data_IF_224784783451
#
_entry.id   IF_224784783451
#
_cell.length_a   1.000
_cell.length_b   1.000
_cell.length_c   1.000
_cell.angle_alpha   90.00
_cell.angle_beta   90.00
_cell.angle_gamma   90.00
#
_symmetry.space_group_name_H-M   'P 1'
#
loop_
_entity.id
_entity.type
_entity.pdbx_description
1 polymer ?
#
# COMPACT_ATOMS: atom_id res chain seq x y z
N UNK A 1 -6.12 28.15 0.35
CA UNK A 1 -6.83 26.83 0.84
C UNK A 1 -5.89 26.11 1.14
N UNK A 2 -5.76 25.72 2.50
CA UNK A 2 -4.56 24.44 2.78
C UNK A 2 -5.05 23.24 2.21
N UNK A 3 -4.14 22.46 2.12
CA UNK A 3 -4.77 21.24 1.72
C UNK A 3 -5.07 20.24 2.78
N UNK A 4 -6.04 19.02 2.30
CA UNK A 4 -6.74 18.38 3.28
C UNK A 4 -5.64 17.45 4.33
N UNK A 5 -6.09 17.32 5.84
CA UNK A 5 -5.35 17.13 6.63
C UNK A 5 -5.72 15.21 7.00
N UNK A 6 -6.93 14.94 6.03
CA UNK A 6 -7.86 13.25 6.37
C UNK A 6 -8.31 13.42 4.69
N UNK A 7 -8.61 12.11 4.71
CA UNK A 7 -9.57 11.46 3.73
C UNK A 7 -11.11 10.42 4.45
N UNK A 8 -11.98 10.85 3.72
CA UNK A 8 -13.12 10.09 4.44
C UNK A 8 -12.98 8.29 3.51
N UNK A 9 -13.13 7.69 4.56
CA UNK A 9 -12.95 6.23 4.19
C UNK A 9 -14.09 5.79 4.95
N UNK A 10 -14.29 5.24 3.26
CA UNK A 10 -16.14 4.11 3.74
C UNK A 10 -15.89 2.55 4.56
N UNK A 11 -16.43 2.68 5.85
CA UNK A 11 -16.52 1.52 6.83
C UNK A 11 -18.12 0.84 7.05
N UNK A 12 -17.76 -0.72 7.21
CA UNK A 12 -19.21 -1.19 7.15
C UNK A 12 -20.54 -0.35 7.80
N UNK A 13 -21.50 -0.54 7.20
CA UNK A 13 -22.58 0.25 8.30
C UNK A 13 -22.92 1.81 7.33
N UNK A 14 -22.26 1.81 6.17
CA UNK A 14 -22.18 3.04 5.62
C UNK A 14 -21.79 4.55 6.38
N UNK A 15 -20.75 3.96 7.61
CA UNK A 15 -20.21 5.02 7.88
C UNK A 15 -18.66 5.24 7.11
N UNK A 16 -18.42 6.06 7.46
CA UNK A 16 -16.83 6.84 7.60
C UNK A 16 -16.12 6.52 8.55
N UNK A 17 -14.40 6.55 8.49
CA UNK A 17 -13.91 7.22 9.43
C UNK A 17 -12.50 8.28 8.75
N UNK A 18 -11.30 8.84 9.34
CA UNK A 18 -10.86 9.62 8.97
C UNK A 18 -9.42 8.91 8.46
N UNK A 19 -8.55 8.69 7.29
CA UNK A 19 -7.47 8.49 6.59
C UNK A 19 -6.42 9.59 6.72
N UNK A 20 -5.65 9.97 7.44
CA UNK A 20 -4.45 10.69 7.39
C UNK A 20 -3.94 11.02 6.03
N UNK A 21 -3.82 12.43 5.83
CA UNK A 21 -3.61 12.06 3.98
C UNK A 21 -2.21 12.43 3.88
N UNK A 22 -1.25 11.94 4.32
CA UNK A 22 0.07 11.52 4.38
C UNK A 22 0.34 10.38 5.39
N UNK A 23 0.95 9.35 4.89
CA UNK A 23 1.28 7.88 5.38
C UNK A 23 3.08 7.85 5.47
N UNK A 24 3.39 7.05 6.57
CA UNK A 24 4.66 6.93 6.45
C UNK A 24 4.60 5.61 5.69
N UNK A 25 5.51 4.94 5.14
CA UNK A 25 6.23 3.46 4.67
C UNK A 25 6.93 2.95 5.57
N UNK A 26 7.14 1.70 5.79
CA UNK A 26 7.72 0.55 5.91
C UNK A 26 8.56 -0.33 5.72
N UNK A 27 8.48 -0.13 4.21
CA UNK A 27 9.36 -0.61 2.99
C UNK A 27 10.40 -0.77 2.63
N UNK A 28 11.63 -1.32 3.29
CA UNK A 28 12.94 -1.37 2.66
C UNK A 28 13.56 -2.15 2.04
N UNK A 29 14.79 -2.39 0.99
CA UNK A 29 15.48 -3.58 0.92
C UNK A 29 16.49 -3.53 1.67
N UNK A 30 17.07 -4.49 1.96
CA UNK A 30 18.06 -5.10 3.15
C UNK A 30 17.69 -5.39 4.69
N UNK A 31 18.32 -4.48 5.54
CA UNK A 31 18.10 -4.59 6.93
C UNK A 31 16.89 -4.09 7.51
N UNK A 32 16.44 -4.60 8.08
CA UNK A 32 15.65 -4.03 9.33
C UNK A 32 15.40 -3.01 10.53
N UNK A 33 16.51 -3.32 11.03
CA UNK A 33 17.29 -2.26 12.35
C UNK A 33 17.00 -1.06 12.43
N UNK A 34 16.64 -0.49 11.26
CA UNK A 34 15.94 0.94 10.97
C UNK A 34 14.90 1.35 11.38
N UNK A 35 14.07 0.65 11.60
CA UNK A 35 12.25 0.23 11.47
C UNK A 35 11.76 0.64 12.68
N UNK A 36 12.17 0.62 13.84
CA UNK A 36 11.69 1.13 15.24
C UNK A 36 12.29 2.60 15.28
N UNK A 37 13.31 2.87 15.25
CA UNK A 37 14.00 4.10 15.27
C UNK A 37 12.96 5.14 14.91
N UNK A 38 13.18 4.68 12.96
CA UNK A 38 12.32 5.51 12.20
C UNK A 38 11.23 5.79 11.93
N UNK A 39 10.40 4.59 12.75
CA UNK A 39 8.59 5.10 12.97
C UNK A 39 8.40 5.61 14.15
N UNK A 40 9.30 5.61 15.39
CA UNK A 40 9.02 6.16 16.60
C UNK A 40 9.11 7.79 16.02
N UNK A 41 10.52 8.30 15.37
CA UNK A 41 10.53 9.56 14.47
C UNK A 41 9.81 9.80 13.59
N UNK A 42 8.90 8.90 13.10
CA UNK A 42 7.74 9.57 12.26
C UNK A 42 6.60 10.11 13.34
N UNK A 43 6.26 9.21 14.13
CA UNK A 43 5.05 9.29 15.18
C UNK A 43 5.54 10.57 16.31
N UNK A 44 6.43 10.66 16.26
CA UNK A 44 7.02 12.31 17.01
C UNK A 44 7.21 13.11 16.70
N UNK A 45 7.61 13.40 14.92
CA UNK A 45 6.94 14.30 14.32
C UNK A 45 5.80 14.37 13.83
N UNK A 46 4.69 13.66 14.13
CA UNK A 46 3.41 13.95 13.89
C UNK A 46 2.69 13.04 12.63
N UNK A 47 2.85 12.24 12.21
CA UNK A 47 2.40 11.24 11.33
C UNK A 47 1.53 10.35 12.29
N UNK A 48 0.60 9.75 11.94
CA UNK A 48 -0.54 9.26 12.14
C UNK A 48 -1.11 8.20 11.54
N UNK A 49 -0.13 7.53 10.76
CA UNK A 49 -0.61 6.89 9.15
C UNK A 49 0.21 6.15 9.11
N UNK A 50 0.71 4.59 9.34
CA UNK A 50 1.76 3.71 8.92
C UNK A 50 1.30 2.38 8.34
N UNK A 51 2.20 2.54 7.06
CA UNK A 51 1.49 1.60 5.87
C UNK A 51 2.98 0.47 6.04
N UNK A 52 2.32 -0.89 6.72
CA UNK A 52 3.31 -2.09 6.72
C UNK A 52 2.90 -3.47 5.87
N UNK A 53 3.39 -4.17 5.96
CA UNK A 53 3.13 -5.20 5.09
C UNK A 53 4.00 -7.02 5.95
N UNK A 54 3.24 -7.94 5.92
CA UNK A 54 3.37 -9.09 6.47
C UNK A 54 5.00 -9.25 5.88
N UNK A 55 5.42 -9.42 4.32
CA UNK A 55 6.63 -9.42 3.77
C UNK A 55 7.74 -8.31 4.24
N UNK A 56 7.72 -7.58 4.68
CA UNK A 56 8.24 -6.00 5.29
C UNK A 56 9.45 -6.70 6.30
N UNK A 57 8.59 -7.93 7.25
CA UNK A 57 9.36 -8.19 8.14
C UNK A 57 9.73 -6.92 9.52
N UNK A 58 8.85 -6.33 9.38
CA UNK A 58 9.37 -4.89 10.21
C UNK A 58 7.91 -5.26 11.69
N UNK A 59 7.10 -5.50 11.55
CA UNK A 59 5.67 -5.58 12.32
C UNK A 59 5.84 -5.46 13.87
N UNK A 60 7.20 -6.26 14.59
CA UNK A 60 7.57 -6.30 15.73
C UNK A 60 8.33 -4.77 16.01
N UNK A 61 8.95 -4.20 15.58
CA UNK A 61 9.41 -3.02 15.40
C UNK A 61 8.43 -1.97 14.89
N UNK A 62 7.77 -2.25 14.09
CA UNK A 62 6.33 -1.03 14.04
C UNK A 62 5.77 -1.14 15.58
N UNK A 63 5.43 -2.15 16.26
CA UNK A 63 4.29 -2.73 17.32
C UNK A 63 5.24 -1.74 18.42
N UNK A 64 6.43 -1.97 18.81
CA UNK A 64 7.59 -1.45 19.86
C UNK A 64 7.26 -0.06 19.59
N UNK A 65 7.61 0.89 18.69
CA UNK A 65 8.02 1.70 18.05
C UNK A 65 6.63 2.16 18.19
N UNK A 66 5.27 2.12 18.23
CA UNK A 66 3.94 2.63 18.63
C UNK A 66 3.84 2.55 19.99
N UNK A 67 4.17 1.60 20.42
CA UNK A 67 3.70 1.37 22.13
C UNK A 67 5.00 2.22 22.68
N UNK A 68 6.02 2.38 22.25
CA UNK A 68 7.20 3.69 22.92
C UNK A 68 6.55 4.88 22.73
N UNK A 69 5.77 5.28 21.40
CA UNK A 69 5.38 6.13 21.18
C UNK A 69 4.85 7.20 22.09
N UNK A 70 3.91 6.47 22.78
CA UNK A 70 3.25 6.62 23.96
C UNK A 70 1.67 7.33 23.69
N UNK A 71 1.62 7.36 21.78
CA UNK A 71 0.13 7.80 21.41
C UNK A 71 -0.92 6.73 21.38
N UNK A 72 -1.96 7.17 22.36
CA UNK A 72 -3.10 6.11 22.29
C UNK A 72 -3.47 5.56 20.80
N UNK A 73 -3.71 3.87 20.87
CA UNK A 73 -3.68 3.01 19.88
C UNK A 73 -4.71 4.15 18.81
N UNK A 74 -5.79 4.13 19.20
CA UNK A 74 -6.83 4.76 18.37
C UNK A 74 -6.74 6.07 17.59
N UNK A 75 -5.38 6.65 17.90
CA UNK A 75 -5.19 8.33 17.15
C UNK A 75 -4.01 7.60 15.97
N UNK A 76 -3.51 6.02 16.04
CA UNK A 76 -2.76 5.82 14.80
C UNK A 76 -3.38 4.99 13.55
N UNK A 77 -3.24 5.14 12.60
CA UNK A 77 -3.97 4.89 11.10
C UNK A 77 -3.12 3.86 10.80
N UNK A 78 -3.60 2.23 10.74
CA UNK A 78 -2.13 1.57 10.74
C UNK A 78 -2.98 0.47 9.78
N UNK A 79 -2.41 -0.31 8.87
CA UNK A 79 -2.71 -1.56 8.00
C UNK A 79 -1.75 -2.27 7.76
N UNK A 80 -2.17 -3.76 7.38
CA UNK A 80 -1.15 -4.66 6.84
C UNK A 80 -1.80 -5.42 5.75
N UNK A 81 -0.83 -6.04 4.85
CA UNK A 81 -1.15 -6.70 3.70
C UNK A 81 -1.22 -8.30 3.82
N UNK A 82 -2.20 -8.96 3.08
CA UNK A 82 -2.63 -10.45 2.78
C UNK A 82 -3.25 -10.83 1.61
N UNK A 83 -3.06 -12.18 1.01
CA UNK A 83 -4.01 -12.57 -0.04
C UNK A 83 -4.30 -13.62 -0.22
N UNK A 84 -4.34 -14.76 0.68
CA UNK A 84 -4.99 -16.24 0.43
C UNK A 84 -6.40 -16.39 0.64
N UNK A 85 -7.68 -16.73 0.77
CA UNK A 85 -8.70 -16.67 1.73
C UNK A 85 -9.05 -17.58 2.87
N UNK A 86 -8.20 -18.78 2.58
CA UNK A 86 -8.64 -19.74 3.77
C UNK A 86 -7.63 -19.19 4.87
N UNK A 87 -6.61 -18.15 4.82
CA UNK A 87 -5.59 -17.65 5.38
C UNK A 87 -5.63 -16.43 5.64
N UNK A 88 -6.53 -15.46 5.33
CA UNK A 88 -6.70 -13.98 5.57
C UNK A 88 -6.45 -14.05 6.60
N UNK A 89 -7.39 -14.03 7.78
CA UNK A 89 -7.77 -14.29 9.04
C UNK A 89 -6.30 -14.64 9.72
N UNK A 90 -6.05 -16.11 9.69
CA UNK A 90 -5.02 -16.36 10.29
C UNK A 90 -3.47 -15.14 10.28
N UNK A 91 -3.54 -14.48 9.12
CA UNK A 91 -2.09 -13.97 8.95
C UNK A 91 -2.32 -12.20 9.59
N UNK A 92 -3.60 -12.26 9.88
CA UNK A 92 -4.16 -11.03 10.24
C UNK A 92 -3.37 -11.30 12.00
N UNK A 93 -3.98 -12.57 12.63
CA UNK A 93 -4.03 -12.51 13.45
C UNK A 93 -2.59 -13.21 14.55
N UNK A 94 -2.09 -13.22 13.36
CA UNK A 94 -0.55 -13.18 13.34
C UNK A 94 0.53 -12.04 13.48
N UNK A 95 0.21 -10.96 12.64
CA UNK A 95 0.44 -9.45 12.52
C UNK A 95 0.38 -8.98 13.65
N UNK A 96 -1.27 -9.04 14.15
CA UNK A 96 -1.94 -8.36 15.47
C UNK A 96 -1.26 -9.09 16.75
N UNK A 97 -0.55 -10.04 16.61
CA UNK A 97 0.23 -10.86 17.66
C UNK A 97 1.42 -10.22 17.59
N UNK A 98 2.37 -10.40 16.53
CA UNK A 98 3.45 -10.08 16.51
C UNK A 98 3.66 -8.12 17.17
N UNK A 99 3.19 -7.39 16.35
CA UNK A 99 2.80 -6.06 17.25
C UNK A 99 2.31 -5.74 18.40
N UNK A 100 1.36 -6.79 19.23
CA UNK A 100 0.57 -6.76 20.40
C UNK A 100 -0.56 -5.26 20.19
N UNK A 101 -1.29 -5.66 19.05
CA UNK A 101 -2.36 -5.03 18.66
C UNK A 101 -3.72 -5.77 18.90
N UNK A 102 -4.99 -5.08 19.30
CA UNK A 102 -6.47 -6.11 19.13
C UNK A 102 -7.04 -5.93 17.65
N UNK A 103 -6.43 -4.84 16.98
CA UNK A 103 -7.00 -4.80 15.62
C UNK A 103 -5.97 -3.57 14.75
N UNK A 104 -6.42 -3.68 13.34
CA UNK A 104 -6.05 -2.39 12.30
C UNK A 104 -6.97 -1.74 12.08
N UNK A 105 -6.79 -0.55 11.17
CA UNK A 105 -7.81 0.16 11.35
C UNK A 105 -8.25 0.03 9.43
N UNK A 106 -7.34 -0.69 8.71
CA UNK A 106 -7.22 -0.65 7.12
C UNK A 106 -6.49 -2.33 7.43
N UNK A 107 -7.05 -2.99 6.29
CA UNK A 107 -6.83 -4.29 6.23
C UNK A 107 -6.73 -4.74 4.57
N UNK A 108 -5.56 -4.90 3.94
CA UNK A 108 -5.77 -4.87 2.21
C UNK A 108 -5.14 -5.97 1.78
N UNK A 109 -5.52 -6.31 0.46
CA UNK A 109 -5.31 -7.64 -0.40
C UNK A 109 -4.24 -6.65 -1.21
N UNK A 110 -2.61 -7.72 -1.14
CA UNK A 110 -1.54 -6.90 -1.24
C UNK A 110 -1.66 -6.99 -2.93
N UNK A 111 -1.74 -7.72 -3.58
CA UNK A 111 -2.13 -8.42 -4.87
C UNK A 111 -3.01 -9.06 -5.81
N UNK A 112 -4.14 -8.88 -6.41
CA UNK A 112 -4.87 -9.28 -7.55
C UNK A 112 -4.74 -10.97 -7.58
N UNK A 113 -3.49 -11.86 -7.36
CA UNK A 113 -3.14 -12.84 -7.19
C UNK A 113 -3.24 -13.48 -5.94
N UNK A 114 -3.05 -14.96 -6.01
CA UNK A 114 -3.14 -15.44 -4.86
C UNK A 114 -2.51 -16.19 -4.77
N UNK A 115 -1.25 -16.99 -4.07
CA UNK A 115 -0.15 -17.87 -3.81
C UNK A 115 -0.61 -19.15 -3.57
N UNK A 116 -0.43 -20.21 -3.96
CA UNK A 116 -0.30 -21.79 -2.93
C UNK A 116 -0.34 -22.27 -1.69
N UNK A 117 -0.57 -21.58 -0.75
CA UNK A 117 0.22 -21.64 0.62
C UNK A 117 0.60 -23.63 0.50
N UNK A 118 1.96 -23.41 1.02
CA UNK A 118 2.72 -24.96 1.13
C UNK A 118 2.11 -25.97 2.36
N UNK A 119 1.48 -25.44 3.44
CA UNK A 119 0.55 -26.08 4.38
C UNK A 119 -0.03 -25.14 5.94
N UNK A 120 -1.28 -25.10 6.17
CA UNK A 120 -1.78 -24.60 7.22
C UNK A 120 -0.41 -24.87 8.38
N UNK A 121 0.51 -25.70 8.65
CA UNK A 121 1.28 -25.87 9.28
C UNK A 121 2.26 -24.65 9.17
N UNK A 122 2.82 -24.88 8.19
CA UNK A 122 4.06 -23.99 7.39
C UNK A 122 3.70 -22.68 7.85
N UNK A 123 2.73 -22.33 7.20
CA UNK A 123 2.30 -20.96 7.46
C UNK A 123 1.63 -20.63 9.15
N UNK A 124 1.02 -21.34 9.66
CA UNK A 124 1.05 -21.19 11.02
C UNK A 124 2.61 -21.27 11.92
N UNK A 125 3.50 -21.58 11.35
CA UNK A 125 5.06 -21.40 12.02
C UNK A 125 5.55 -20.07 11.55
N UNK A 126 5.26 -19.88 10.37
CA UNK A 126 5.94 -18.97 9.63
C UNK A 126 6.02 -17.60 10.55
N UNK A 127 7.07 -17.04 10.18
CA UNK A 127 6.79 -15.41 11.44
C UNK A 127 7.14 -14.46 9.90
N UNK A 128 6.73 -13.05 9.88
CA UNK A 128 7.06 -12.17 9.62
C UNK A 128 8.55 -11.76 9.66
N UNK A 129 9.24 -11.68 8.60
CA UNK A 129 10.57 -11.75 8.77
C UNK A 129 11.41 -11.35 7.28
N UNK A 130 11.79 -10.29 6.72
CA UNK A 130 12.56 -10.17 5.91
C UNK A 130 13.38 -11.16 5.50
N UNK A 131 14.17 -11.74 6.30
CA UNK A 131 14.88 -12.89 6.06
C UNK A 131 14.38 -13.99 5.19
N UNK A 132 14.03 -13.74 4.02
CA UNK A 132 13.90 -14.61 3.34
C UNK A 132 13.41 -16.41 3.11
N UNK A 133 13.23 -16.26 4.10
CA UNK A 133 13.16 -18.07 4.65
C UNK A 133 11.86 -18.51 5.44
N UNK A 134 11.36 -17.91 6.00
CA UNK A 134 9.84 -17.90 6.94
C UNK A 134 8.90 -17.74 5.51
N UNK A 135 8.79 -16.48 5.67
CA UNK A 135 7.49 -16.44 4.57
C UNK A 135 7.65 -17.25 2.99
N UNK A 136 9.04 -17.48 2.29
CA UNK A 136 9.30 -18.25 1.81
C UNK A 136 8.76 -19.78 1.29
N UNK A 137 8.78 -19.99 3.16
CA UNK A 137 8.38 -21.70 3.18
C UNK A 137 7.17 -21.80 3.41
N UNK A 138 5.96 -20.49 3.56
CA UNK A 138 4.79 -21.04 3.34
C UNK A 138 3.73 -20.85 2.03
N UNK A 139 4.74 -20.96 1.23
CA UNK A 139 4.11 -20.54 -0.12
C UNK A 139 4.63 -21.84 -0.80
N UNK A 140 3.74 -22.24 -2.19
CA UNK A 140 4.55 -23.12 -2.88
C UNK A 140 5.20 -22.50 -3.91
N UNK A 141 6.26 -23.08 -4.50
CA UNK A 141 7.20 -22.66 -5.48
C UNK A 141 7.41 -24.10 -6.47
N UNK A 142 7.37 -23.31 -7.99
CA UNK A 142 7.54 -24.30 -9.02
C UNK A 142 9.00 -24.41 -9.14
N UNK A 143 9.44 -25.27 -10.02
CA UNK A 143 10.74 -25.71 -10.47
C UNK A 143 11.36 -24.65 -11.25
N UNK A 144 11.02 -23.62 -11.67
CA UNK A 144 11.40 -22.50 -12.13
C UNK A 144 11.80 -21.31 -11.04
N UNK A 145 11.61 -21.38 -9.61
CA UNK A 145 11.40 -20.22 -8.45
C UNK A 145 10.70 -19.67 -8.66
N UNK A 146 9.35 -19.84 -9.76
CA UNK A 146 8.17 -18.55 -9.35
C UNK A 146 7.22 -19.10 -8.30
N UNK A 147 6.58 -18.23 -7.65
CA UNK A 147 5.38 -18.61 -6.80
C UNK A 147 4.44 -19.75 -7.46
N UNK A 148 3.92 -20.77 -6.98
CA UNK A 148 2.62 -21.35 -7.38
C UNK A 148 1.80 -20.20 -7.24
N UNK A 149 0.53 -20.14 -8.53
CA UNK A 149 -0.60 -19.45 -8.16
C UNK A 149 -1.85 -19.82 -8.19
N UNK A 150 -2.39 -19.86 -6.88
CA UNK A 150 -3.78 -20.33 -7.19
C UNK A 150 -4.71 -19.43 -7.87
N UNK A 151 -4.65 -19.87 -9.33
CA UNK A 151 -5.64 -19.19 -10.28
C UNK A 151 -7.53 -19.61 -9.69
N UNK A 152 -7.55 -20.60 -9.08
CA UNK A 152 -9.22 -20.49 -8.91
C UNK A 152 -9.38 -19.17 -7.86
N UNK A 153 -8.50 -18.97 -6.98
CA UNK A 153 -8.77 -17.45 -5.81
C UNK A 153 -8.31 -16.25 -6.22
N UNK A 154 -7.54 -16.31 -7.75
CA UNK A 154 -7.17 -14.75 -8.46
C UNK A 154 -7.89 -13.99 -8.83
N UNK A 155 -8.06 -12.72 -9.16
CA UNK A 155 -8.75 -12.56 -9.94
C UNK A 155 -9.00 -12.84 -11.56
N UNK A 156 -10.47 -12.67 -12.18
CA UNK A 156 -11.28 -13.85 -12.86
C UNK A 156 -10.16 -12.70 -14.55
N UNK A 157 -9.61 -11.91 -14.96
CA UNK A 157 -8.78 -11.31 -15.87
C UNK A 157 -7.73 -12.42 -16.00
N UNK A 158 -6.68 -12.25 -14.60
CA UNK A 158 -5.47 -12.26 -14.47
C UNK A 158 -5.59 -14.15 -14.64
N UNK A 159 -6.57 -14.78 -14.24
CA UNK A 159 -6.46 -16.03 -14.37
C UNK A 159 -7.18 -16.66 -16.05
N UNK A 160 -7.90 -15.90 -16.66
CA UNK A 160 -8.46 -16.04 -18.28
C UNK A 160 -7.39 -15.77 -19.15
N UNK A 161 -6.57 -14.88 -18.85
CA UNK A 161 -5.41 -14.87 -19.67
C UNK A 161 -4.45 -16.04 -19.40
N UNK A 162 -4.15 -17.03 -18.04
CA UNK A 162 -3.64 -17.91 -18.15
C UNK A 162 -4.73 -19.35 -18.66
N UNK A 163 -5.66 -19.35 -19.37
CA UNK A 163 -6.33 -20.07 -19.92
C UNK A 163 -7.10 -20.99 -18.31
N UNK A 164 -7.09 -20.54 -17.78
CA UNK A 164 -7.97 -20.74 -16.32
C UNK A 164 -9.06 -19.67 -15.86
N UNK A 165 -9.89 -20.84 -14.77
CA UNK A 165 -10.62 -19.67 -14.43
C UNK A 165 -10.57 -19.13 -13.09
N UNK A 166 -11.01 -18.09 -12.42
CA UNK A 166 -10.49 -17.80 -11.35
C UNK A 166 -12.10 -16.78 -10.68
N UNK A 167 -11.43 -16.51 -8.97
CA UNK A 167 -12.49 -15.42 -8.85
C UNK A 167 -11.91 -15.28 -7.43
N UNK A 168 -11.68 -13.72 -7.21
CA UNK A 168 -11.02 -12.89 -6.12
C UNK A 168 -12.50 -12.87 -4.79
N UNK A 169 -13.62 -12.93 -5.42
CA UNK A 169 -14.32 -12.80 -4.70
C UNK A 169 -14.59 -14.01 -3.23
N UNK A 170 -14.04 -14.86 -3.37
CA UNK A 170 -13.67 -15.44 -1.82
C UNK A 170 -12.75 -14.97 -1.09
N UNK A 171 -11.60 -14.60 -1.26
CA UNK A 171 -10.82 -13.84 -0.75
C UNK A 171 -11.29 -12.91 0.01
N UNK A 172 -11.93 -11.88 -0.73
CA UNK A 172 -12.67 -11.13 -0.76
C UNK A 172 -13.63 -11.23 0.72
N UNK A 173 -14.56 -11.84 0.20
CA UNK A 173 -15.28 -12.91 1.69
C UNK A 173 -14.64 -13.17 2.71
N UNK A 174 -13.57 -13.07 2.79
CA UNK A 174 -12.98 -13.59 4.00
C UNK A 174 -11.98 -12.40 4.73
N UNK A 175 -11.81 -11.17 4.12
CA UNK A 175 -11.47 -9.97 4.39
C UNK A 175 -12.74 -9.47 5.30
N UNK A 176 -14.21 -9.30 4.62
CA UNK A 176 -14.57 -8.69 4.76
C UNK A 176 -15.43 -9.55 6.43
N UNK A 177 -14.85 -10.81 6.27
CA UNK A 177 -15.05 -11.24 7.83
C UNK A 177 -14.00 -11.17 8.83
N UNK A 178 -12.89 -10.14 8.57
CA UNK A 178 -12.66 -9.28 9.65
C UNK A 178 -12.49 -8.41 9.67
N UNK A 179 -13.34 -7.67 9.25
CA UNK A 179 -14.39 -6.47 9.65
C UNK A 179 -14.94 -6.72 10.50
N UNK A 180 -16.27 -8.02 10.34
CA UNK A 180 -17.33 -8.24 11.06
C UNK A 180 -16.47 -8.98 12.36
N UNK A 181 -15.56 -9.60 12.35
CA UNK A 181 -14.99 -9.83 14.07
C UNK A 181 -14.20 -8.93 14.25
N UNK A 182 -14.23 -7.75 13.74
CA UNK A 182 -13.60 -6.48 14.78
C UNK A 182 -12.16 -6.51 15.25
N UNK A 183 -11.09 -7.43 14.05
CA UNK A 183 -10.09 -7.37 13.86
C UNK A 183 -9.66 -6.26 12.84
N UNK A 184 -10.53 -5.96 11.83
CA UNK A 184 -9.83 -4.34 11.07
C UNK A 184 -11.39 -3.76 11.35
N UNK A 185 -10.90 -2.28 10.89
CA UNK A 185 -12.37 -1.72 10.56
C UNK A 185 -12.81 -1.10 9.51
N UNK A 186 -11.64 -1.23 8.61
CA UNK A 186 -12.12 -1.53 7.45
C UNK A 186 -11.33 -2.33 6.13
N UNK A 187 -11.59 -2.74 5.03
CA UNK A 187 -11.04 -3.27 4.06
C UNK A 187 -10.51 -2.94 2.84
N UNK A 188 -9.70 -3.34 1.83
CA UNK A 188 -9.38 -2.59 1.07
C UNK A 188 -8.79 -3.35 0.20
N UNK A 189 -7.79 -2.92 -1.25
CA UNK A 189 -7.08 -3.58 -1.99
C UNK A 189 -5.90 -2.90 -2.24
N UNK A 190 -5.10 -4.33 -2.96
CA UNK A 190 -3.14 -2.89 -3.31
C UNK A 190 -3.24 -3.80 -5.05
N UNK A 191 -2.51 -2.75 -5.60
CA UNK A 191 -2.47 -3.21 -7.02
C UNK A 191 -3.63 -3.81 -7.72
N UNK A 192 -4.65 -3.33 -7.76
CA UNK A 192 -5.85 -3.52 -8.12
C UNK A 192 -6.49 -3.05 -10.05
N UNK A 193 -5.84 -3.32 -11.16
CA UNK A 193 -7.00 -2.33 -12.04
C UNK A 193 -8.64 -2.18 -11.74
N UNK A 194 -8.91 -1.28 -12.55
CA UNK A 194 -10.13 -1.17 -13.17
C UNK A 194 -11.64 -2.77 -12.71
N UNK A 195 -10.98 -3.03 -13.46
CA UNK A 195 -11.25 -4.55 -14.15
C UNK A 195 -11.53 -5.61 -12.79
N UNK A 196 -10.20 -5.75 -11.84
CA UNK A 196 -10.37 -6.38 -11.21
C UNK A 196 -11.05 -5.56 -9.56
N UNK A 197 -11.32 -4.63 -9.83
CA UNK A 197 -12.31 -4.27 -9.01
C UNK A 197 -13.97 -4.09 -9.37
N UNK A 198 -13.81 -3.77 -10.65
CA UNK A 198 -15.86 -4.25 -11.20
C UNK A 198 -15.66 -5.11 -11.08
N UNK A 199 -15.00 -6.86 -10.72
CA UNK A 199 -15.03 -7.96 -10.36
C UNK A 199 -15.90 -7.95 -9.07
N UNK A 200 -15.37 -7.18 -8.21
CA UNK A 200 -15.57 -7.23 -6.77
C UNK A 200 -16.71 -6.06 -6.14
N UNK A 201 -17.01 -5.39 -6.48
CA UNK A 201 -17.78 -4.31 -6.64
C UNK A 201 -19.08 -4.71 -6.23
N UNK A 202 -19.70 -5.92 -6.72
CA UNK A 202 -20.87 -6.75 -6.65
C UNK A 202 -21.16 -7.48 -5.33
N UNK A 203 -19.82 -7.82 -4.90
CA UNK A 203 -19.55 -8.29 -3.68
C UNK A 203 -19.42 -7.57 -2.22
N UNK A 204 -19.71 -6.46 -2.51
CA UNK A 204 -19.31 -5.43 -1.28
C UNK A 204 -20.35 -5.49 -0.12
N UNK A 205 -21.30 -5.81 -0.40
CA UNK A 205 -22.70 -6.04 0.61
C UNK A 205 -22.86 -4.75 1.53
N UNK A 206 -22.49 -5.33 2.81
CA UNK A 206 -22.50 -4.25 3.86
C UNK A 206 -20.84 -4.04 4.48
N UNK A 207 -19.85 -4.40 4.04
CA UNK A 207 -18.80 -3.92 3.82
C UNK A 207 -18.00 -3.89 2.86
N UNK A 208 -17.61 -2.06 2.15
CA UNK A 208 -17.18 -1.98 1.39
C UNK A 208 -15.65 -1.62 0.87
N UNK A 209 -15.34 -1.24 -0.60
CA UNK A 209 -14.01 -1.26 -0.78
C UNK A 209 -13.47 -0.13 -0.69
N UNK A 210 -13.00 -0.01 0.61
CA UNK A 210 -12.39 1.28 1.20
C UNK A 210 -11.57 2.08 0.75
N UNK A 211 -10.59 1.04 0.11
CA UNK A 211 -9.00 1.31 -0.52
C UNK A 211 -8.62 0.73 -1.37
N UNK A 212 -8.00 1.31 -2.48
CA UNK A 212 -6.82 0.70 -3.19
C UNK A 212 -5.61 1.37 -3.19
N UNK A 213 -4.53 0.90 -2.93
CA UNK A 213 -3.41 1.33 -3.24
C UNK A 213 -2.73 0.57 -3.79
N UNK A 214 -2.20 2.02 -4.92
CA UNK A 214 -1.50 1.42 -6.27
C UNK A 214 -0.02 2.80 -6.59
N UNK A 215 0.87 2.31 -7.05
CA UNK A 215 1.97 2.64 -7.04
C UNK A 215 1.41 4.30 -8.16
N UNK A 216 1.73 5.90 -7.80
CA UNK A 216 1.27 6.79 -8.31
C UNK A 216 2.54 7.63 -7.56
N UNK A 217 2.78 8.65 -8.80
CA UNK A 217 3.98 9.82 -8.87
C UNK A 217 3.90 10.41 -10.10
N UNK A 218 4.63 11.60 -10.04
CA UNK A 218 4.44 12.05 -11.57
C UNK A 218 4.47 11.37 -12.80
N UNK A 219 5.81 10.27 -12.84
CA UNK A 219 5.82 9.52 -14.18
C UNK A 219 5.36 8.64 -14.31
N UNK A 220 4.03 7.83 -13.13
CA UNK A 220 2.94 7.24 -13.42
C UNK A 220 1.79 7.82 -12.38
N UNK A 221 0.84 8.66 -13.22
CA UNK A 221 0.27 9.58 -12.15
C UNK A 221 -1.64 8.36 -12.34
N UNK A 222 -1.44 8.06 -13.07
CA UNK A 222 -2.46 6.24 -13.11
C UNK A 222 -4.14 7.27 -13.09
N UNK A 223 -4.04 8.55 -14.08
CA UNK A 223 -5.51 8.99 -14.13
C UNK A 223 -6.75 8.69 -13.85
N UNK A 224 -7.02 7.04 -15.43
CA UNK A 224 -8.02 6.89 -14.98
C UNK A 224 -8.68 5.88 -13.80
N UNK A 225 -7.40 5.37 -13.51
CA UNK A 225 -7.51 4.50 -12.22
C UNK A 225 -8.05 5.42 -11.02
N UNK A 226 -7.16 6.52 -10.69
CA UNK A 226 -7.50 7.79 -9.70
C UNK A 226 -8.58 8.09 -9.78
N UNK A 227 -9.41 8.34 -11.37
CA UNK A 227 -10.85 9.15 -11.18
C UNK A 227 -11.84 8.35 -10.78
N UNK A 228 -11.43 6.77 -11.45
CA UNK A 228 -12.45 5.71 -10.77
C UNK A 228 -12.43 4.86 -9.57
N UNK A 229 -11.22 5.27 -8.76
CA UNK A 229 -11.54 5.18 -7.45
C UNK A 229 -12.26 6.38 -6.86
N UNK A 230 -12.31 7.55 -6.98
CA UNK A 230 -12.77 8.84 -6.57
C UNK A 230 -14.52 8.62 -7.22
N UNK A 231 -14.95 8.20 -8.16
CA UNK A 231 -16.12 7.93 -8.71
C UNK A 231 -16.79 7.06 -7.31
N UNK A 232 -16.08 6.05 -7.31
CA UNK A 232 -16.86 5.00 -6.66
C UNK A 232 -16.49 5.38 -5.42
N UNK A 233 -15.78 6.25 -4.50
CA UNK A 233 -15.58 6.47 -2.86
C UNK A 233 -13.97 5.32 -2.89
N UNK A 234 -13.46 5.25 -3.71
CA UNK A 234 -12.79 4.11 -3.29
C UNK A 234 -11.48 4.99 -2.78
N UNK A 235 -10.72 5.09 -1.60
CA UNK A 235 -9.62 5.98 -1.05
C UNK A 235 -8.11 5.38 -2.16
N UNK A 236 -7.51 6.51 -2.97
CA UNK A 236 -6.19 6.22 -3.48
C UNK A 236 -5.03 5.97 -2.52
N UNK A 237 -4.53 5.30 -2.52
CA UNK A 237 -3.32 5.16 -1.45
C UNK A 237 -2.32 5.07 -2.28
N UNK A 238 -0.86 5.76 -1.81
CA UNK A 238 -0.05 5.69 -3.20
C UNK A 238 1.36 5.60 -2.37
N UNK A 239 1.73 3.99 -2.86
CA UNK A 239 2.94 3.50 -2.81
C UNK A 239 4.06 4.52 -3.84
N UNK A 240 5.62 4.06 -3.13
CA UNK A 240 6.98 4.72 -4.28
C UNK A 240 6.57 5.97 -4.97
N UNK A 241 5.89 7.29 -3.45
CA UNK A 241 5.39 8.50 -4.11
C UNK A 241 7.16 9.34 -4.70
N UNK A 242 7.87 8.66 -4.60
CA UNK A 242 9.11 9.66 -4.97
C UNK A 242 10.06 8.72 -6.17
N UNK A 243 9.05 7.27 -6.89
CA UNK A 243 9.56 6.98 -8.05
C UNK A 243 10.74 6.54 -7.98
N UNK A 244 11.37 6.24 -7.09
CA UNK A 244 12.40 5.42 -6.83
C UNK A 244 13.77 6.21 -7.45
N UNK A 245 14.60 5.42 -8.57
CA UNK A 245 15.63 5.78 -8.98
C UNK A 245 15.17 5.51 -10.28
N UNK A 246 16.03 6.36 -11.68
CA UNK A 246 16.38 6.19 -13.00
C UNK A 246 17.40 4.95 -13.27
N UNK A 247 17.46 5.04 -14.59
CA UNK A 247 18.37 4.17 -15.20
C UNK A 247 19.72 4.83 -15.18
N UNK A 248 20.63 4.47 -14.57
CA UNK A 248 21.98 5.06 -14.40
C UNK A 248 22.03 5.52 -13.19
N UNK A 249 21.19 5.38 -12.07
CA UNK A 249 21.12 5.49 -10.58
C UNK A 249 20.79 6.92 -10.38
N UNK A 250 20.44 7.54 -11.08
CA UNK A 250 19.95 8.92 -10.62
C UNK A 250 18.57 8.78 -10.13
N UNK A 251 18.36 9.81 -8.49
CA UNK A 251 17.69 9.06 -8.21
C UNK A 251 16.29 10.52 -9.04
N UNK A 252 14.66 10.01 -8.87
CA UNK A 252 13.66 10.68 -9.76
C UNK A 252 13.42 12.07 -9.05
N UNK A 253 13.41 12.16 -7.09
CA UNK A 253 13.91 13.23 -6.72
C UNK A 253 14.94 14.37 -7.04
N UNK A 254 16.16 13.94 -7.80
CA UNK A 254 17.01 14.86 -8.20
C UNK A 254 17.03 15.16 -9.65
N UNK A 255 15.73 14.73 -10.80
CA UNK A 255 15.89 15.19 -11.99
C UNK A 255 15.58 16.96 -11.67
N UNK A 256 15.93 17.41 -12.74
CA UNK A 256 16.37 19.11 -12.59
C UNK A 256 14.52 19.83 -12.82
N UNK A 257 13.94 19.16 -13.37
CA UNK A 257 12.10 19.90 -12.99
C UNK A 257 11.76 19.88 -11.57
N UNK A 258 12.17 18.67 -11.06
CA UNK A 258 11.92 18.78 -9.41
C UNK A 258 12.31 19.54 -8.56
N UNK A 259 13.81 19.42 -8.77
CA UNK A 259 14.62 20.28 -7.54
C UNK A 259 14.52 21.75 -8.16
N UNK A 260 14.07 22.60 -9.56
CA UNK A 260 13.55 23.36 -9.97
C UNK A 260 12.12 23.90 -9.01
N UNK A 261 11.59 23.07 -9.64
CA UNK A 261 10.33 23.55 -8.52
C UNK A 261 10.43 23.42 -6.89
N UNK A 262 10.74 22.55 -6.54
CA UNK A 262 11.07 22.25 -5.17
C UNK A 262 11.62 23.51 -4.78
N UNK A 263 12.84 23.80 -5.71
CA UNK A 263 13.13 25.28 -4.87
C UNK A 263 12.72 26.89 -5.39
N UNK A 264 11.58 26.76 -6.20
CA UNK A 264 10.47 27.71 -6.83
C UNK A 264 9.70 27.77 -5.27
N UNK A 265 9.46 26.54 -4.51
CA UNK A 265 8.46 26.38 -3.82
C UNK A 265 8.81 26.68 -2.43
N UNK A 266 10.08 26.62 -2.18
CA UNK A 266 11.01 26.22 -0.69
C UNK A 266 10.63 25.16 0.05
N UNK A 267 10.66 24.07 -0.66
CA UNK A 267 10.26 22.62 -0.42
C UNK A 267 11.72 21.51 -0.97
N UNK A 268 11.74 20.67 -0.44
CA UNK A 268 12.55 19.57 -0.64
C UNK A 268 11.45 19.05 -1.99
N UNK A 269 12.29 17.77 -2.55
CA UNK A 269 11.65 17.37 -3.13
C UNK A 269 10.81 16.09 -2.76
N UNK A 270 10.76 15.42 -2.62
CA UNK A 270 9.80 14.61 -1.01
C UNK A 270 8.44 15.00 -1.20
N UNK A 271 8.91 17.06 -0.18
CA UNK A 271 7.60 17.68 0.53
C UNK A 271 6.82 18.06 -0.72
N UNK A 272 7.66 18.15 -2.05
CA UNK A 272 6.54 18.61 -3.22
C UNK A 272 5.76 17.52 -3.84
N UNK A 273 6.36 16.17 -4.21
CA UNK A 273 5.94 15.01 -4.50
C UNK A 273 5.03 14.85 -3.80
N UNK A 274 4.96 14.71 -2.25
CA UNK A 274 3.52 14.38 -1.18
C UNK A 274 2.71 15.33 -1.20
N UNK A 275 3.04 17.18 -1.57
CA UNK A 275 2.07 17.98 -2.09
C UNK A 275 1.07 17.71 -3.22
N UNK A 276 2.28 17.20 -4.45
CA UNK A 276 1.38 16.88 -5.47
C UNK A 276 0.57 15.79 -5.18
N UNK A 277 0.95 14.96 -4.59
CA UNK A 277 -0.30 13.56 -4.23
C UNK A 277 -1.52 13.72 -3.99
N UNK A 278 -1.07 14.82 -2.67
CA UNK A 278 -2.11 14.77 -1.78
C UNK A 278 -3.35 15.91 -2.09
N UNK A 279 -2.47 16.70 -3.35
CA UNK A 279 -3.32 17.87 -4.04
C UNK A 279 -4.50 17.09 -4.88
N UNK A 280 -3.96 16.32 -5.75
CA UNK A 280 -4.97 15.04 -6.62
C UNK A 280 -5.75 14.35 -5.93
N UNK A 281 -6.22 14.35 -4.25
CA UNK A 281 -7.07 13.71 -3.52
C UNK A 281 -6.66 12.35 -3.42
N UNK A 282 -5.14 11.75 -3.51
CA UNK A 282 -4.70 10.72 -3.01
C UNK A 282 -3.68 10.58 -1.48
N UNK A 283 -3.26 9.69 -1.16
CA UNK A 283 -3.10 9.26 0.17
C UNK A 283 -1.35 8.77 -0.55
N UNK A 284 -0.12 9.70 -0.32
CA UNK A 284 1.40 9.27 -0.28
C UNK A 284 1.42 8.48 1.06
N UNK A 285 2.42 7.63 0.58
CA UNK A 285 3.12 6.58 1.82
C UNK A 285 4.82 7.23 1.60
N UNK A 286 5.57 8.18 1.91
CA UNK A 286 6.10 8.48 1.38
C UNK A 286 7.79 7.83 2.74
N UNK A 287 8.71 6.82 2.47
CA UNK A 287 9.74 6.19 3.40
C UNK A 287 10.76 7.19 3.29
N UNK A 288 11.21 7.40 4.33
CA UNK A 288 12.88 7.64 4.56
C UNK A 288 13.37 7.34 6.26
N UNK A 289 14.59 7.03 6.77
CA UNK A 289 14.98 6.82 7.07
C UNK A 289 16.02 8.19 8.23
N UNK A 290 15.99 8.96 7.68
CA UNK A 290 16.45 10.45 7.93
C UNK A 290 15.64 10.94 8.41
N UNK A 291 15.97 11.37 9.69
CA UNK A 291 15.01 12.54 10.54
C UNK A 291 14.49 13.67 10.20
N UNK A 292 15.42 14.23 9.23
CA UNK A 292 15.03 15.62 8.93
C UNK A 292 14.16 15.40 7.43
N UNK A 293 14.34 14.34 6.93
CA UNK A 293 13.51 13.84 5.66
C UNK A 293 12.25 13.40 6.16
N UNK A 294 11.79 12.69 7.37
CA UNK A 294 10.74 12.44 7.83
C UNK A 294 9.92 13.52 8.35
N UNK A 295 10.65 14.52 8.90
CA UNK A 295 9.72 15.69 9.12
C UNK A 295 9.12 16.53 7.82
N UNK A 296 10.08 16.60 6.72
CA UNK A 296 9.74 17.46 5.65
C UNK A 296 8.79 16.86 5.12
N UNK A 297 8.94 15.80 4.97
CA UNK A 297 8.12 15.07 3.64
C UNK A 297 6.42 15.05 4.57
N UNK A 298 6.19 15.01 5.58
CA UNK A 298 4.71 15.55 6.40
C UNK A 298 4.62 16.96 5.81
N UNK A 299 5.48 18.06 6.26
CA UNK A 299 4.87 19.14 5.50
C UNK A 299 4.43 19.46 4.54
N UNK A 300 3.53 18.96 3.90
CA UNK A 300 2.86 19.01 2.84
C UNK A 300 1.86 20.78 2.39
N UNK A 301 2.15 21.27 1.35
CA UNK A 301 1.76 22.89 0.87
C UNK A 301 0.92 22.60 -0.45
N UNK A 302 -0.12 23.57 -0.76
CA UNK A 302 -0.73 23.79 -1.71
C UNK A 302 0.27 24.48 -2.61
N UNK A 303 0.42 23.70 -4.17
CA UNK A 303 1.17 23.80 -4.95
C UNK A 303 0.04 24.83 -5.73
N UNK A 304 0.51 25.43 -7.11
CA UNK A 304 -0.18 26.57 -7.94
C UNK A 304 -0.76 25.74 -9.04
N UNK A 305 -1.26 25.88 -10.02
CA UNK A 305 -2.03 24.73 -10.93
C UNK A 305 -0.94 24.80 -12.10
N UNK A 306 0.27 25.82 -12.08
CA UNK A 306 0.94 26.05 -12.95
C UNK A 306 1.84 24.59 -12.63
N UNK A 307 2.47 24.44 -11.52
CA UNK A 307 3.07 23.56 -11.01
C UNK A 307 3.05 22.37 -10.70
N UNK A 308 1.09 22.37 -10.96
CA UNK A 308 0.78 20.85 -10.86
C UNK A 308 0.57 20.08 -12.46
N UNK A 309 0.60 21.15 -13.23
CA UNK A 309 0.73 21.08 -14.51
C UNK A 309 1.56 20.13 -15.23
N UNK A 310 3.02 21.00 -14.49
CA UNK A 310 4.69 20.79 -14.38
C UNK A 310 4.84 19.84 -14.29
N UNK A 311 4.61 19.45 -13.10
CA UNK A 311 4.46 17.97 -12.81
C UNK A 311 3.68 16.84 -13.47
N UNK A 312 2.63 17.04 -13.82
CA UNK A 312 2.05 15.65 -14.58
C UNK A 312 2.26 15.83 -15.94
N UNK A 313 3.36 16.85 -16.65
CA UNK A 313 3.89 16.99 -17.65
C UNK A 313 4.55 15.64 -17.84
N UNK A 314 5.38 15.13 -16.86
CA UNK A 314 6.59 14.69 -16.09
C UNK A 314 6.15 12.84 -16.74
N UNK A 315 4.71 12.77 -16.92
CA UNK A 315 3.93 11.56 -16.88
C UNK A 315 4.64 10.50 -18.16
N UNK A 316 4.92 9.56 -18.27
CA UNK A 316 5.85 8.45 -18.78
C UNK A 316 4.51 7.60 -19.07
N UNK A 317 4.40 7.61 -21.06
CA UNK A 317 3.40 7.06 -21.74
C UNK A 317 3.29 5.44 -21.14
N UNK A 318 2.53 4.55 -21.54
CA UNK A 318 2.00 2.82 -21.48
C UNK A 318 2.53 2.51 -20.41
N UNK A 319 2.45 2.95 -19.14
CA UNK A 319 2.85 2.08 -18.09
C UNK A 319 4.32 2.19 -17.50
N UNK A 320 5.13 3.29 -18.64
CA UNK A 320 6.69 2.87 -18.37
C UNK A 320 7.84 3.61 -17.46
N UNK A 321 6.37 4.39 -16.68
CA UNK A 321 7.14 5.04 -15.38
C UNK A 321 6.86 4.72 -14.26
N UNK A 322 6.61 3.19 -14.33
CA UNK A 322 6.30 2.04 -13.30
C UNK A 322 7.98 1.58 -13.02
N UNK A 323 7.91 1.69 -11.16
CA UNK A 323 9.27 1.25 -11.08
C UNK A 323 8.76 -0.07 -9.96
N UNK A 324 8.21 -0.56 -9.47
CA UNK A 324 7.40 -2.08 -8.73
C UNK A 324 6.63 -2.75 -10.17
N UNK A 325 7.01 -3.38 -10.45
CA UNK A 325 6.41 -5.11 -11.59
C UNK A 325 7.33 -6.43 -11.48
N UNK A 326 6.32 -6.97 -11.30
CA UNK A 326 6.99 -8.53 -10.85
C UNK A 326 6.49 -9.57 -11.64
N UNK A 327 5.76 -8.70 -12.69
CA UNK A 327 4.88 -9.65 -13.65
C UNK A 327 5.57 -10.71 -14.34
N UNK A 328 7.09 -10.69 -14.51
CA UNK A 328 8.18 -11.39 -15.28
C UNK A 328 8.62 -12.43 -13.87
N UNK A 329 8.87 -11.67 -13.22
CA UNK A 329 9.42 -12.66 -11.86
C UNK A 329 8.00 -13.72 -11.27
N UNK A 330 6.74 -13.04 -11.18
CA UNK A 330 6.08 -14.39 -10.89
C UNK A 330 5.18 -15.13 -12.27
N UNK A 331 5.68 -14.53 -13.06
CA UNK A 331 4.77 -15.21 -14.17
C UNK A 331 3.35 -14.72 -14.51
N UNK A 332 2.85 -13.75 -13.99
CA UNK A 332 1.55 -12.93 -13.66
C UNK A 332 1.27 -11.87 -14.27
N UNK A 333 0.54 -12.24 -15.42
CA UNK A 333 -0.18 -10.85 -16.22
C UNK A 333 -0.20 -9.76 -15.21
N UNK A 334 0.62 -8.98 -14.58
CA UNK A 334 -0.26 -7.91 -13.60
C UNK A 334 -0.29 -6.40 -14.83
N UNK A 335 -1.29 -6.20 -13.91
CA UNK A 335 -1.53 -4.38 -14.71
C UNK A 335 -1.97 -4.58 -16.32
N UNK A 336 -3.31 -5.69 -15.97
CA UNK A 336 -3.41 -5.59 -17.62
C UNK A 336 -5.23 -5.25 -17.76
N UNK A 337 -5.49 -4.32 -16.76
CA UNK A 337 -6.73 -4.21 -16.71
C UNK A 337 -6.87 -2.62 -16.70
#
# INVERSE_FOLDING_TARGET
MSLPQSFPLRVAGGKTIQIPSVGYGTWASGENSWAKDAVLTALKAGYRHLDCAWMYGVDEAVGEAIKESGIPREEIFFWPHFGHPDNVELCLDKILASMKLDYVDLYLAHWPCVWKPASREALEKAHSGHDSTPSDKAIVYLEDGKPDVDWEHSAANLAEQKSKKGSFAPTWKAMQACVRSGKAKAVGLSNFSITEIEELLPHEADVPIACNQIEVHPWLPQPKLVAFGHKHEIVTTCYSPFAGQMEGGVRRLEEAKVVELAKKNGMDGGQLLQSWAVQRGTVPLGKSATPARIKSNLDIRKLSDEDMEALDALAVPNGKGRTVDFTEKWGVPLFTG
#
